data_IF_565367000829
#
_entry.id   IF_565367000829
#
_cell.length_a   1.000
_cell.length_b   1.000
_cell.length_c   1.000
_cell.angle_alpha   90.00
_cell.angle_beta   90.00
_cell.angle_gamma   90.00
#
_symmetry.space_group_name_H-M   'P 1'
#
loop_
_entity.id
_entity.type
_entity.pdbx_description
1 polymer ?
#
# COMPACT_ATOMS: atom_id res chain seq x y z
N UNK A 1 -50.49 29.19 -52.55
CA UNK A 1 -49.35 28.36 -52.55
C UNK A 1 -48.90 28.70 -50.94
N UNK A 2 -48.86 27.81 -50.08
CA UNK A 2 -48.83 27.64 -48.99
C UNK A 2 -46.63 27.54 -48.93
N UNK A 3 -46.03 28.74 -48.34
CA UNK A 3 -44.49 28.50 -47.86
C UNK A 3 -44.80 27.88 -46.57
N UNK A 4 -43.35 26.58 -46.24
CA UNK A 4 -43.67 26.51 -45.10
C UNK A 4 -42.07 26.58 -44.79
N UNK A 5 -41.81 27.38 -43.39
CA UNK A 5 -40.72 27.55 -42.67
C UNK A 5 -40.25 26.57 -41.97
N UNK A 6 -39.18 25.77 -42.33
CA UNK A 6 -38.32 24.51 -40.98
C UNK A 6 -37.44 25.45 -40.15
N UNK A 7 -37.94 25.60 -39.10
CA UNK A 7 -36.88 26.29 -37.72
C UNK A 7 -36.33 24.85 -37.46
N UNK A 8 -34.93 24.59 -37.63
CA UNK A 8 -34.02 23.83 -37.32
C UNK A 8 -33.19 24.06 -35.95
N UNK A 9 -33.59 23.80 -34.53
CA UNK A 9 -33.54 23.99 -33.09
C UNK A 9 -32.73 22.61 -33.17
N UNK A 10 -31.38 22.91 -33.19
CA UNK A 10 -29.98 22.02 -33.33
C UNK A 10 -29.67 22.37 -31.56
N UNK A 11 -30.12 21.27 -30.91
CA UNK A 11 -29.50 20.76 -29.20
C UNK A 11 -28.39 20.44 -29.47
N UNK A 12 -27.52 21.28 -28.74
CA UNK A 12 -26.27 20.78 -28.64
C UNK A 12 -25.94 20.43 -27.17
N UNK A 13 -25.76 18.89 -27.17
CA UNK A 13 -25.36 18.13 -26.14
C UNK A 13 -23.52 18.36 -26.11
N UNK A 14 -24.35 19.39 -24.81
CA UNK A 14 -22.86 19.35 -23.72
C UNK A 14 -22.79 17.87 -23.13
N UNK A 15 -21.58 16.75 -23.88
CA UNK A 15 -20.97 16.13 -23.27
C UNK A 15 -20.43 16.70 -22.00
N UNK A 16 -20.95 16.82 -20.71
CA UNK A 16 -19.59 17.36 -19.70
C UNK A 16 -19.04 15.71 -19.62
N UNK A 17 -17.43 15.66 -20.27
CA UNK A 17 -16.17 15.32 -19.99
C UNK A 17 -16.04 15.23 -18.63
N UNK A 18 -16.49 13.88 -17.75
CA UNK A 18 -16.09 14.21 -16.33
C UNK A 18 -14.88 13.69 -16.19
N UNK A 19 -14.03 14.79 -15.90
CA UNK A 19 -12.32 15.11 -16.18
C UNK A 19 -12.07 14.03 -14.78
N UNK A 20 -11.37 12.69 -15.67
CA UNK A 20 -10.85 11.94 -14.72
C UNK A 20 -9.75 12.91 -13.81
N UNK A 21 -10.28 13.38 -12.33
CA UNK A 21 -9.01 13.87 -11.65
C UNK A 21 -7.88 12.98 -11.34
N UNK A 22 -7.47 12.79 -12.28
CA UNK A 22 -6.38 11.81 -11.86
C UNK A 22 -4.91 12.46 -11.35
N UNK A 23 -4.65 12.64 -10.44
CA UNK A 23 -2.91 13.49 -10.07
C UNK A 23 -3.51 13.89 -8.61
N UNK A 24 -2.21 14.31 -8.33
CA UNK A 24 -2.37 14.70 -6.76
C UNK A 24 -1.94 16.07 -7.34
N UNK A 25 -3.10 17.20 -6.88
CA UNK A 25 -3.02 18.30 -7.20
C UNK A 25 -2.50 19.26 -5.54
N UNK A 26 -2.38 20.79 -6.29
CA UNK A 26 -1.24 21.38 -4.55
C UNK A 26 -2.54 22.14 -3.39
N UNK A 27 -4.08 21.58 -3.82
CA UNK A 27 -4.89 21.89 -3.23
C UNK A 27 -5.47 20.73 -2.21
N UNK A 28 -4.79 19.64 -2.81
CA UNK A 28 -4.93 18.18 -1.82
C UNK A 28 -3.71 18.06 -0.98
N UNK A 29 -2.75 18.57 -1.66
CA UNK A 29 -1.78 18.28 -0.95
C UNK A 29 -1.57 19.81 0.50
N UNK A 30 -2.13 20.77 -0.10
CA UNK A 30 -2.63 22.08 0.82
C UNK A 30 -3.61 21.28 2.40
N UNK A 31 -4.22 20.22 1.51
CA UNK A 31 -5.41 19.84 2.94
C UNK A 31 -5.04 18.45 3.35
N UNK A 32 -3.84 17.91 2.75
CA UNK A 32 -3.82 17.03 3.76
C UNK A 32 -2.20 17.86 4.10
N UNK A 33 -1.44 18.36 4.78
CA UNK A 33 -0.63 19.68 5.69
C UNK A 33 -1.39 20.05 6.80
N UNK A 34 -2.53 20.56 6.47
CA UNK A 34 -3.23 21.35 7.22
C UNK A 34 -4.30 20.14 8.37
N UNK A 35 -3.91 18.86 7.79
CA UNK A 35 -4.80 17.86 8.65
C UNK A 35 -4.59 18.00 10.21
N UNK A 36 -3.73 18.47 10.43
CA UNK A 36 -3.68 18.58 12.37
C UNK A 36 -3.25 20.19 12.14
N UNK A 37 -3.77 21.29 12.58
CA UNK A 37 -3.78 22.70 12.81
C UNK A 37 -2.54 22.71 13.74
N UNK A 38 -2.52 22.03 14.91
CA UNK A 38 -1.87 22.20 15.49
C UNK A 38 -0.48 21.63 15.57
N UNK A 39 -0.01 21.24 14.84
CA UNK A 39 1.25 20.40 13.83
C UNK A 39 0.91 20.18 12.58
N UNK A 40 1.31 21.36 11.88
CA UNK A 40 0.75 21.42 10.43
C UNK A 40 2.53 20.52 9.81
N UNK A 41 2.09 19.65 9.10
CA UNK A 41 3.03 18.91 8.08
C UNK A 41 3.61 19.66 7.17
N UNK A 42 5.06 20.16 7.48
CA UNK A 42 6.31 21.01 6.94
C UNK A 42 6.79 20.39 5.92
N UNK A 43 7.96 21.16 5.08
CA UNK A 43 9.31 19.88 4.54
C UNK A 43 9.03 19.91 3.32
N UNK A 44 9.66 19.37 2.46
CA UNK A 44 9.55 18.83 1.24
C UNK A 44 8.48 17.90 0.44
N UNK A 45 7.88 17.59 -0.17
CA UNK A 45 7.31 16.81 -0.74
C UNK A 45 8.37 15.86 -1.66
N UNK A 46 8.36 14.70 -1.29
CA UNK A 46 9.34 13.48 -1.40
C UNK A 46 8.76 12.45 -2.38
N UNK A 47 7.24 12.15 -1.95
CA UNK A 47 6.66 11.00 -2.52
C UNK A 47 5.52 11.80 -2.50
N UNK A 48 4.67 10.95 -3.51
CA UNK A 48 3.11 11.88 -3.63
C UNK A 48 2.53 10.36 -5.12
N UNK A 49 1.20 9.88 -4.17
CA UNK A 49 0.05 9.43 -5.10
C UNK A 49 -1.21 9.34 -4.93
N UNK A 50 -2.13 9.60 -5.97
CA UNK A 50 -3.42 9.74 -6.29
C UNK A 50 -3.95 8.78 -6.99
N UNK A 51 -5.24 8.19 -6.38
CA UNK A 51 -5.87 7.62 -7.01
C UNK A 51 -7.33 7.69 -7.07
N UNK A 52 -8.56 7.76 -8.28
CA UNK A 52 -9.73 7.37 -7.36
C UNK A 52 -10.42 6.25 -6.95
N UNK A 53 -11.21 6.76 -5.72
CA UNK A 53 -11.51 5.75 -4.52
C UNK A 53 -13.25 5.67 -4.12
N UNK A 54 -13.73 4.63 -4.43
CA UNK A 54 -13.24 3.51 -5.29
C UNK A 54 -13.00 3.66 -6.73
N UNK A 55 -11.90 2.89 -7.56
CA UNK A 55 -11.98 3.11 -8.81
C UNK A 55 -12.79 3.47 -9.81
N UNK A 56 -13.29 4.40 -10.38
CA UNK A 56 -13.93 4.86 -11.67
C UNK A 56 -15.22 5.63 -11.14
N UNK A 57 -15.28 5.88 -9.33
CA UNK A 57 -16.15 6.52 -8.79
C UNK A 57 -15.76 7.99 -8.36
N UNK A 58 -15.63 8.61 -9.43
CA UNK A 58 -14.37 10.47 -9.25
C UNK A 58 -15.56 11.12 -8.47
N UNK A 59 -15.82 10.80 -7.14
CA UNK A 59 -15.96 11.73 -5.91
C UNK A 59 -15.08 11.91 -4.70
N UNK A 60 -14.49 10.47 -4.87
CA UNK A 60 -13.62 10.48 -3.73
C UNK A 60 -12.41 9.80 -4.53
N UNK A 61 -11.05 10.39 -3.95
CA UNK A 61 -9.53 10.47 -4.51
C UNK A 61 -9.17 9.81 -2.93
N UNK A 62 -8.46 8.23 -3.12
CA UNK A 62 -7.43 8.09 -2.12
C UNK A 62 -6.56 8.59 -2.46
N UNK A 63 -5.43 9.61 -1.55
CA UNK A 63 -4.17 10.24 -1.78
C UNK A 63 -3.24 9.54 -0.44
N UNK A 64 -1.90 9.65 -0.86
CA UNK A 64 -1.22 9.44 0.42
C UNK A 64 0.46 10.49 0.00
N UNK A 65 1.07 11.25 0.71
CA UNK A 65 2.25 11.92 0.85
C UNK A 65 2.93 11.66 1.60
N UNK A 66 4.55 11.30 1.05
CA UNK A 66 5.54 11.58 2.58
C UNK A 66 6.61 13.02 2.22
N UNK A 67 6.43 13.81 3.21
CA UNK A 67 7.29 14.95 3.51
C UNK A 67 8.46 14.56 4.39
N UNK A 68 9.71 14.91 3.99
CA UNK A 68 10.98 15.83 4.60
C UNK A 68 11.30 16.21 5.67
N UNK A 69 11.16 15.95 6.93
CA UNK A 69 10.92 17.00 8.27
C UNK A 69 12.49 17.28 8.31
N UNK A 70 13.20 16.49 8.13
CA UNK A 70 15.01 16.80 8.52
C UNK A 70 15.60 15.98 7.40
N UNK A 71 17.03 16.83 7.00
CA UNK A 71 17.60 16.22 6.57
C UNK A 71 18.70 15.19 7.74
N UNK A 72 19.66 14.33 6.54
CA UNK A 72 20.65 13.77 7.77
C UNK A 72 21.49 14.31 8.83
N UNK A 73 21.68 13.75 9.69
CA UNK A 73 21.61 12.80 10.19
C UNK A 73 19.83 12.13 10.80
N UNK A 74 19.29 12.88 10.87
CA UNK A 74 17.97 12.65 11.42
C UNK A 74 17.31 12.61 10.96
N UNK A 75 17.46 12.05 9.54
CA UNK A 75 16.36 12.09 8.51
C UNK A 75 15.07 11.55 9.15
N UNK A 76 14.11 11.96 8.24
CA UNK A 76 13.10 11.50 9.26
C UNK A 76 11.51 11.94 8.33
N UNK A 77 10.62 11.06 7.70
CA UNK A 77 9.29 11.62 6.75
C UNK A 77 8.23 11.65 7.24
N UNK A 78 7.06 12.50 7.29
CA UNK A 78 5.94 12.20 7.81
C UNK A 78 5.56 11.69 6.97
N UNK A 79 4.32 10.66 6.57
CA UNK A 79 3.42 10.61 6.23
C UNK A 79 1.92 10.84 6.49
N UNK A 80 1.51 10.96 5.12
CA UNK A 80 -0.25 11.44 5.49
C UNK A 80 -1.07 10.15 4.40
N UNK A 81 -1.72 8.86 4.54
CA UNK A 81 -2.79 8.57 3.69
C UNK A 81 -3.93 9.20 4.42
N UNK A 82 -4.68 9.83 3.10
CA UNK A 82 -6.39 9.86 3.34
C UNK A 82 -7.69 9.66 1.97
N UNK A 83 -8.79 9.75 2.50
CA UNK A 83 -9.50 9.75 1.50
C UNK A 83 -9.94 11.66 1.28
N UNK A 84 -10.02 12.02 0.19
CA UNK A 84 -10.34 13.05 0.21
C UNK A 84 -11.66 13.47 -0.64
N UNK A 85 -12.13 14.14 -0.77
CA UNK A 85 -13.66 14.69 -1.50
C UNK A 85 -12.98 15.75 -2.14
N UNK A 86 -13.30 15.31 -3.73
CA UNK A 86 -12.74 16.14 -4.80
C UNK A 86 -13.38 17.34 -4.87
N UNK A 87 -14.63 17.45 -4.29
CA UNK A 87 -15.57 18.50 -4.97
C UNK A 87 -15.16 19.93 -3.87
N UNK A 88 -14.98 19.53 -2.23
CA UNK A 88 -14.82 20.14 -1.22
C UNK A 88 -13.19 20.66 -1.14
N UNK A 89 -12.33 19.53 -1.47
CA UNK A 89 -10.92 19.30 -1.36
C UNK A 89 -10.86 19.15 0.24
N UNK A 90 -12.11 18.21 1.44
CA UNK A 90 -11.96 18.10 2.00
C UNK A 90 -11.40 16.55 2.36
N UNK A 91 -11.21 16.59 3.57
CA UNK A 91 -10.43 14.78 4.07
C UNK A 91 -11.52 14.47 4.59
N UNK A 92 -12.33 13.17 4.30
CA UNK A 92 -12.79 12.47 4.83
C UNK A 92 -12.60 11.86 5.90
N UNK A 93 -11.13 10.14 5.57
CA UNK A 93 -10.33 9.97 6.98
C UNK A 93 -9.44 10.34 6.22
N UNK A 94 -8.32 9.97 7.10
CA UNK A 94 -6.93 10.38 7.17
C UNK A 94 -6.38 9.19 8.14
N UNK A 95 -4.95 9.06 7.77
CA UNK A 95 -3.94 8.10 8.57
C UNK A 95 -2.59 9.01 8.44
N UNK A 96 -1.59 9.54 9.85
CA UNK A 96 -0.79 10.16 10.12
C UNK A 96 0.15 8.99 10.60
N UNK A 97 1.41 9.06 9.69
CA UNK A 97 2.72 7.85 10.51
C UNK A 97 3.99 8.48 10.22
N UNK A 98 4.63 8.29 11.03
CA UNK A 98 6.35 8.44 10.31
C UNK A 98 6.72 7.58 9.83
N UNK A 99 8.28 8.09 9.38
CA UNK A 99 9.14 6.92 9.03
C UNK A 99 10.53 7.87 9.46
N UNK A 100 11.23 6.66 10.15
CA UNK A 100 12.53 7.19 10.56
C UNK A 100 13.44 6.61 9.58
N UNK A 101 14.43 7.46 9.26
CA UNK A 101 15.77 6.79 8.46
C UNK A 101 16.51 6.00 9.30
N UNK A 102 16.22 4.29 9.50
CA UNK A 102 16.94 3.71 10.28
C UNK A 102 18.28 2.88 9.25
N UNK A 103 18.81 1.91 9.72
CA UNK A 103 19.69 1.28 8.25
C UNK A 103 18.70 0.30 7.76
N UNK A 104 18.64 0.68 5.93
CA UNK A 104 17.78 -0.29 5.48
C UNK A 104 16.05 0.39 5.09
N UNK A 105 15.93 1.66 5.76
CA UNK A 105 15.11 2.44 5.43
C UNK A 105 15.78 3.37 4.83
N UNK A 106 14.47 3.69 3.28
CA UNK A 106 14.24 5.33 2.77
C UNK A 106 13.07 5.10 1.98
N UNK A 107 12.75 6.51 1.48
CA UNK A 107 11.65 7.11 0.87
C UNK A 107 12.72 8.13 -0.31
N UNK A 108 11.66 7.41 -1.31
CA UNK A 108 11.79 8.55 -2.42
C UNK A 108 10.31 8.72 -3.36
N UNK A 109 10.45 9.21 -4.56
CA UNK A 109 9.40 9.53 -5.40
C UNK A 109 8.48 8.18 -5.35
N UNK A 110 9.06 6.88 -5.46
CA UNK A 110 8.42 5.51 -5.42
C UNK A 110 7.97 4.86 -4.41
N UNK A 111 8.51 5.07 -3.43
CA UNK A 111 8.52 4.40 -2.09
C UNK A 111 7.04 4.22 -1.56
N UNK A 112 5.72 4.84 -1.97
CA UNK A 112 4.56 5.40 -1.55
C UNK A 112 3.84 4.57 -2.41
N UNK A 113 2.79 3.65 -2.38
CA UNK A 113 2.13 3.02 -3.73
C UNK A 113 0.51 3.02 -2.69
N UNK A 114 -0.37 3.68 -3.37
CA UNK A 114 -1.58 3.18 -2.94
C UNK A 114 -1.90 1.56 -4.17
N UNK A 115 -2.12 1.11 -3.24
CA UNK A 115 -2.94 -0.40 -3.77
C UNK A 115 -4.71 -0.12 -3.88
N UNK A 116 -5.37 -0.28 -4.48
CA UNK A 116 -7.16 -0.39 -4.86
C UNK A 116 -7.66 -1.11 -5.24
N UNK A 117 -6.84 -2.30 -5.12
CA UNK A 117 -7.50 -3.99 -5.18
C UNK A 117 -9.01 -3.89 -4.36
N UNK A 118 -9.83 -4.67 -4.76
CA UNK A 118 -10.78 -4.72 -4.34
C UNK A 118 -11.20 -5.65 -2.69
N UNK A 119 -10.17 -4.76 -1.97
CA UNK A 119 -10.31 -5.50 -0.69
C UNK A 119 -11.59 -5.24 0.11
N UNK A 120 -12.99 -5.70 -0.23
CA UNK A 120 -14.03 -5.96 0.25
C UNK A 120 -14.23 -6.82 1.28
N UNK A 121 -13.93 -5.91 2.54
CA UNK A 121 -13.71 -6.98 3.70
C UNK A 121 -15.26 -7.28 4.58
N UNK A 122 -16.55 -6.56 4.22
CA UNK A 122 -17.57 -6.80 4.37
C UNK A 122 -18.55 -5.84 3.72
N UNK A 123 -19.89 -6.40 3.64
CA UNK A 123 -20.59 -5.41 2.92
C UNK A 123 -20.54 -3.74 2.79
N UNK A 124 -20.49 -3.21 2.36
CA UNK A 124 -19.94 -1.97 2.22
C UNK A 124 -18.76 -1.44 2.77
N UNK A 125 -18.00 -2.50 3.47
CA UNK A 125 -16.96 -2.02 4.25
C UNK A 125 -15.76 -2.68 3.05
N UNK A 126 -14.97 -1.60 2.08
CA UNK A 126 -13.69 -1.41 1.26
C UNK A 126 -12.61 -1.09 2.19
N UNK A 127 -11.51 -1.59 2.21
CA UNK A 127 -10.10 -1.05 2.90
C UNK A 127 -9.46 -0.60 1.39
N UNK A 128 -8.41 0.28 1.79
CA UNK A 128 -7.52 1.03 0.41
C UNK A 128 -6.48 0.61 1.34
N UNK A 129 -5.62 0.17 0.45
CA UNK A 129 -4.29 -0.40 0.32
C UNK A 129 -2.70 0.58 0.31
N UNK A 130 -2.14 0.59 1.56
CA UNK A 130 -0.88 1.20 1.39
C UNK A 130 0.39 0.58 1.32
N UNK A 131 1.09 0.32 0.04
CA UNK A 131 2.79 0.01 -0.21
C UNK A 131 3.45 1.01 0.49
N UNK A 132 4.54 0.43 1.28
CA UNK A 132 5.86 1.19 0.92
C UNK A 132 6.91 0.07 0.94
N UNK A 133 7.65 1.05 0.01
CA UNK A 133 9.23 -0.01 -0.47
C UNK A 133 9.76 0.99 0.03
N UNK A 134 10.69 0.38 0.99
CA UNK A 134 12.29 1.20 0.67
C UNK A 134 13.38 1.68 -0.02
N UNK A 135 13.63 2.97 -0.56
CA UNK A 135 14.85 3.46 -1.75
C UNK A 135 15.98 3.02 -0.75
N UNK A 136 16.57 2.52 0.32
CA UNK A 136 17.76 2.58 0.79
C UNK A 136 18.17 0.89 -0.32
N UNK A 137 19.82 1.22 -0.08
CA UNK A 137 20.59 -0.08 -0.54
C UNK A 137 20.15 -1.19 0.25
N UNK A 138 19.99 -0.99 1.31
CA UNK A 138 19.96 -2.44 2.06
C UNK A 138 21.54 -2.75 2.53
N UNK A 139 21.81 -4.13 3.72
CA UNK A 139 23.03 -4.43 3.84
C UNK A 139 23.98 -4.90 2.56
N UNK A 140 25.45 -5.01 2.53
CA UNK A 140 26.04 -5.79 1.62
C UNK A 140 25.87 -7.34 1.58
N UNK A 141 25.39 -8.07 2.50
CA UNK A 141 25.39 -9.07 3.00
C UNK A 141 24.21 -9.61 4.12
N UNK A 142 23.43 -9.38 3.59
CA UNK A 142 22.05 -9.77 4.14
C UNK A 142 21.60 -11.39 4.20
N UNK A 143 21.30 -12.10 5.36
CA UNK A 143 21.06 -12.77 5.78
C UNK A 143 19.17 -13.00 5.46
N UNK A 144 18.53 -12.55 5.80
CA UNK A 144 17.20 -12.17 5.02
C UNK A 144 17.29 -10.19 4.81
N UNK A 145 15.97 -10.46 4.14
CA UNK A 145 15.11 -9.46 3.99
C UNK A 145 13.59 -9.29 4.03
N UNK A 146 13.00 -8.07 3.44
CA UNK A 146 11.55 -7.78 3.67
C UNK A 146 11.24 -6.72 2.41
N UNK A 147 10.53 -6.39 2.28
CA UNK A 147 9.56 -5.70 1.29
C UNK A 147 8.63 -5.54 0.98
N UNK A 148 8.32 -4.15 -0.14
CA UNK A 148 6.96 -3.92 -0.71
C UNK A 148 6.12 -4.47 0.84
N UNK A 149 6.22 -3.67 1.85
CA UNK A 149 4.72 -3.95 3.02
C UNK A 149 3.65 -3.09 2.32
N UNK A 150 3.07 -3.68 3.40
CA UNK A 150 1.40 -3.67 3.13
C UNK A 150 0.65 -3.42 4.07
N UNK A 151 0.03 -2.31 4.16
CA UNK A 151 -1.54 -2.12 4.83
C UNK A 151 -2.57 -1.40 4.65
N UNK A 152 -3.72 -2.64 5.00
CA UNK A 152 -4.88 -1.92 4.70
C UNK A 152 -5.49 -1.29 6.04
N UNK A 153 -6.23 -0.62 5.48
CA UNK A 153 -7.05 0.93 6.55
C UNK A 153 -8.32 0.75 5.51
N UNK A 154 -9.22 0.66 6.77
CA UNK A 154 -11.07 0.58 6.68
C UNK A 154 -11.10 2.11 7.46
N UNK A 155 -11.93 3.04 6.29
CA UNK A 155 -12.78 4.28 7.07
C UNK A 155 -13.18 4.10 8.34
N UNK A 156 -12.86 5.04 9.43
CA UNK A 156 -14.05 4.79 10.89
C UNK A 156 -13.59 6.17 11.16
N UNK A 157 -14.67 7.16 10.97
CA UNK A 157 -14.92 7.96 11.85
C UNK A 157 -14.01 9.21 10.32
N UNK A 158 -13.51 10.01 11.24
CA UNK A 158 -12.13 10.64 10.44
C UNK A 158 -10.86 10.29 10.21
N UNK A 159 -10.87 8.84 11.00
CA UNK A 159 -9.73 7.94 10.73
C UNK A 159 -9.41 6.99 9.53
N UNK A 160 -7.98 6.81 8.83
CA UNK A 160 -8.29 5.45 8.34
C UNK A 160 -7.56 4.22 9.35
N UNK A 161 -8.64 3.91 10.08
CA UNK A 161 -7.55 2.94 10.72
C UNK A 161 -6.67 1.53 10.11
N UNK A 162 -5.72 1.31 10.69
CA UNK A 162 -5.20 -0.12 9.40
C UNK A 162 -5.59 -1.38 10.54
N UNK A 163 -5.71 -2.10 9.65
CA UNK A 163 -6.72 -3.45 10.08
C UNK A 163 -5.51 -4.61 9.82
N UNK A 164 -4.75 -4.68 9.08
CA UNK A 164 -3.90 -5.70 8.19
C UNK A 164 -2.62 -5.07 8.16
N UNK A 165 -1.59 -5.78 8.39
CA UNK A 165 -0.17 -5.21 7.37
C UNK A 165 0.74 -6.50 7.88
N UNK A 166 1.52 -6.83 6.71
CA UNK A 166 2.44 -7.49 6.02
C UNK A 166 3.61 -7.04 5.37
N UNK A 167 4.94 -8.07 5.22
CA UNK A 167 5.49 -7.37 3.86
C UNK A 167 5.17 -8.39 2.74
N UNK A 168 5.14 -7.81 1.34
CA UNK A 168 4.37 -8.51 0.42
C UNK A 168 5.88 -9.05 -0.62
N UNK A 169 6.90 -9.18 0.00
CA UNK A 169 7.97 -9.54 -0.20
C UNK A 169 9.02 -10.16 0.61
N UNK A 170 9.32 -11.15 0.70
CA UNK A 170 11.14 -11.73 1.98
C UNK A 170 11.24 -12.51 1.09
N UNK A 171 12.76 -12.26 1.84
CA UNK A 171 14.06 -13.15 1.28
C UNK A 171 14.62 -13.72 2.19
N UNK A 172 15.48 -14.77 2.35
CA UNK A 172 16.45 -15.57 2.94
C UNK A 172 17.33 -16.57 2.60
N UNK A 173 18.39 -15.85 3.05
CA UNK A 173 19.84 -16.72 2.70
C UNK A 173 19.80 -18.34 3.19
N UNK A 174 19.56 -19.12 1.97
CA UNK A 174 19.68 -21.09 2.59
C UNK A 174 21.49 -21.07 2.37
N UNK A 175 21.92 -20.67 1.78
CA UNK A 175 23.62 -20.74 1.39
C UNK A 175 24.31 -19.49 1.60
N UNK A 176 25.61 -19.13 1.92
CA UNK A 176 26.27 -17.18 2.12
C UNK A 176 25.13 -16.63 2.52
N UNK A 177 24.56 -15.35 1.77
CA UNK A 177 23.90 -14.08 1.72
C UNK A 177 23.09 -14.00 0.45
N UNK A 178 22.06 -13.30 0.64
CA UNK A 178 21.45 -12.38 -0.57
C UNK A 178 22.22 -12.24 -1.36
N UNK A 179 22.59 -12.28 -2.69
CA UNK A 179 22.63 -12.86 -3.91
C UNK A 179 24.00 -11.82 -4.26
N UNK A 180 25.34 -11.58 -3.20
CA UNK A 180 25.97 -10.82 -2.96
C UNK A 180 27.33 -11.88 -3.08
N UNK A 181 26.67 -12.80 -2.00
CA UNK A 181 28.15 -13.83 -2.20
C UNK A 181 28.25 -15.14 -2.74
N UNK A 182 29.40 -15.40 -2.77
CA UNK A 182 29.88 -16.35 -3.38
C UNK A 182 29.49 -17.65 -3.42
N UNK A 183 28.92 -18.79 -4.18
CA UNK A 183 28.09 -19.74 -4.23
C UNK A 183 26.66 -19.32 -3.34
N UNK A 184 26.30 -17.97 -2.88
CA UNK A 184 24.58 -17.57 -2.42
C UNK A 184 23.93 -18.48 -2.83
N UNK A 185 23.02 -19.16 -2.38
CA UNK A 185 21.63 -19.74 -2.84
C UNK A 185 20.65 -19.20 -1.78
N UNK A 186 19.34 -18.46 -2.06
CA UNK A 186 18.20 -17.51 -1.28
C UNK A 186 16.56 -18.27 -1.74
N UNK A 187 16.26 -17.89 -0.72
CA UNK A 187 14.74 -18.28 -1.03
C UNK A 187 13.89 -17.02 -1.30
N UNK A 188 12.74 -16.45 -2.36
CA UNK A 188 12.33 -15.20 -2.15
C UNK A 188 10.89 -15.75 -2.41
N UNK A 189 9.88 -14.96 -1.92
CA UNK A 189 8.65 -15.51 -1.10
C UNK A 189 7.95 -14.41 -1.79
N UNK A 190 6.83 -14.51 -2.89
CA UNK A 190 6.33 -13.35 -2.76
C UNK A 190 4.30 -13.47 -2.64
N UNK A 191 4.03 -12.41 -2.00
CA UNK A 191 2.79 -12.98 -1.58
C UNK A 191 1.15 -12.24 -2.18
N UNK A 192 0.23 -13.15 -2.45
CA UNK A 192 -0.58 -12.30 -3.10
C UNK A 192 -1.68 -12.82 -2.09
N UNK A 193 -2.80 -11.55 -2.11
CA UNK A 193 -4.02 -11.68 -1.19
C UNK A 193 -5.09 -11.60 -1.96
N UNK A 194 -6.45 -12.52 -1.87
CA UNK A 194 -7.53 -12.44 -2.17
C UNK A 194 -8.58 -13.06 -0.98
N UNK A 195 -9.48 -12.21 -1.17
CA UNK A 195 -10.86 -11.98 -0.25
C UNK A 195 -11.14 -13.66 -0.36
N UNK A 196 -11.55 -13.98 1.08
CA UNK A 196 -12.02 -15.06 1.26
C UNK A 196 -13.14 -15.14 1.56
N UNK A 197 -13.96 -16.18 2.13
CA UNK A 197 -15.85 -16.18 2.90
C UNK A 197 -15.23 -15.62 4.20
N UNK A 198 -16.64 -15.40 4.24
CA UNK A 198 -16.88 -14.44 5.69
C UNK A 198 -16.61 -15.38 7.00
N UNK A 199 -15.79 -14.54 7.89
CA UNK A 199 -15.32 -15.74 9.03
C UNK A 199 -16.39 -15.17 10.59
N UNK A 200 -15.89 -15.48 11.55
CA UNK A 200 -16.77 -15.46 12.84
C UNK A 200 -17.58 -14.10 13.00
N UNK A 201 -16.39 -12.98 12.63
CA UNK A 201 -17.07 -11.78 12.83
C UNK A 201 -17.64 -10.96 11.94
N UNK A 202 -17.99 -11.49 10.69
CA UNK A 202 -18.70 -11.20 9.58
C UNK A 202 -18.19 -10.29 8.59
N UNK A 203 -16.80 -10.43 8.89
CA UNK A 203 -15.52 -10.52 7.96
C UNK A 203 -15.13 -11.17 6.93
N UNK A 204 -14.84 -10.74 6.02
CA UNK A 204 -14.36 -11.64 4.97
C UNK A 204 -12.67 -11.97 5.20
N UNK A 205 -12.45 -13.42 4.97
CA UNK A 205 -11.12 -13.83 5.59
C UNK A 205 -10.37 -13.31 4.51
N UNK A 206 -9.01 -12.99 4.64
CA UNK A 206 -7.81 -12.81 3.62
C UNK A 206 -7.41 -14.54 3.72
N UNK A 207 -6.84 -14.71 2.42
CA UNK A 207 -6.57 -15.89 2.10
C UNK A 207 -5.20 -15.63 1.23
N UNK A 208 -3.87 -15.26 1.92
CA UNK A 208 -2.63 -15.07 1.34
C UNK A 208 -2.15 -16.20 0.43
N UNK A 209 -1.72 -16.19 -0.41
CA UNK A 209 -0.77 -16.89 -1.17
C UNK A 209 0.54 -16.65 -1.67
N UNK A 210 1.56 -17.89 -0.46
CA UNK A 210 2.67 -17.53 -0.79
C UNK A 210 3.45 -18.19 -2.12
N UNK A 211 4.38 -17.91 -2.80
CA UNK A 211 5.07 -18.11 -3.68
C UNK A 211 6.49 -17.83 -3.49
N UNK A 212 7.26 -19.21 -3.72
CA UNK A 212 8.42 -19.58 -3.09
C UNK A 212 9.33 -19.89 -4.30
N UNK A 213 10.35 -18.81 -4.67
CA UNK A 213 11.51 -19.69 -5.40
C UNK A 213 13.11 -19.56 -4.81
N UNK A 214 13.50 -20.68 -5.19
CA UNK A 214 14.55 -20.92 -4.75
C UNK A 214 15.89 -20.09 -5.56
N UNK A 215 16.76 -19.10 -5.47
CA UNK A 215 17.34 -18.46 -6.29
C UNK A 215 19.22 -19.17 -6.17
N UNK A 216 19.91 -18.70 -6.60
CA UNK A 216 21.17 -18.80 -6.95
C UNK A 216 22.30 -17.93 -7.65
N UNK A 217 23.67 -17.98 -7.23
CA UNK A 217 24.65 -16.65 -7.75
C UNK A 217 25.56 -17.72 -8.45
N UNK A 218 24.98 -19.01 -8.70
CA UNK A 218 26.16 -20.28 -9.47
C UNK A 218 25.25 -20.00 -10.74
N UNK A 219 26.04 -19.73 -11.81
CA UNK A 219 25.66 -19.74 -13.40
C UNK A 219 25.11 -21.30 -13.59
N UNK A 220 25.20 -21.88 -13.47
CA UNK A 220 25.33 -23.74 -13.04
C UNK A 220 24.39 -24.20 -12.30
N UNK A 221 23.61 -23.70 -11.26
CA UNK A 221 23.16 -24.17 -10.55
C UNK A 221 21.70 -23.88 -11.57
N UNK A 222 20.81 -25.23 -11.47
CA UNK A 222 19.51 -25.02 -11.99
C UNK A 222 18.92 -24.48 -10.82
N UNK A 223 18.73 -23.64 -10.52
CA UNK A 223 17.94 -22.78 -9.41
C UNK A 223 16.23 -23.79 -9.65
N UNK A 224 15.55 -23.90 -8.61
CA UNK A 224 14.97 -25.19 -8.47
C UNK A 224 13.69 -24.39 -8.52
N UNK A 225 13.44 -24.73 -10.29
CA UNK A 225 12.53 -23.99 -11.04
C UNK A 225 11.02 -24.11 -10.84
N UNK A 226 10.40 -24.77 -9.49
CA UNK A 226 9.23 -25.39 -9.12
C UNK A 226 8.94 -24.28 -7.96
N UNK A 227 8.18 -23.32 -8.35
CA UNK A 227 8.01 -22.37 -7.14
C UNK A 227 7.03 -23.36 -6.08
N UNK A 228 7.07 -23.57 -4.93
CA UNK A 228 6.59 -23.67 -4.00
C UNK A 228 5.62 -23.28 -3.14
N UNK A 229 3.84 -23.10 -3.09
CA UNK A 229 3.44 -22.45 -2.99
C UNK A 229 2.45 -22.81 -1.77
N UNK A 230 2.37 -21.95 -0.82
CA UNK A 230 1.70 -21.99 0.60
C UNK A 230 0.63 -21.18 0.53
N UNK A 231 -0.53 -21.39 1.57
CA UNK A 231 -1.82 -20.72 1.74
C UNK A 231 -1.79 -20.37 3.12
N UNK A 232 -1.93 -19.00 3.83
CA UNK A 232 -2.11 -18.79 5.02
C UNK A 232 -3.55 -18.05 4.55
N UNK A 233 -4.27 -18.17 5.73
CA UNK A 233 -5.54 -17.51 5.93
C UNK A 233 -5.42 -16.77 7.39
N UNK A 234 -5.75 -15.41 7.09
CA UNK A 234 -5.55 -14.42 7.92
C UNK A 234 -7.40 -14.11 8.38
N UNK A 235 -7.97 -14.20 9.67
CA UNK A 235 -9.40 -13.82 10.22
C UNK A 235 -9.16 -12.77 10.99
N UNK A 236 -10.20 -11.85 10.81
CA UNK A 236 -10.16 -10.42 11.99
C UNK A 236 -10.89 -10.89 13.13
N UNK A 237 -10.07 -10.91 14.10
CA UNK A 237 -10.46 -10.78 15.32
C UNK A 237 -11.19 -9.59 16.27
N UNK A 238 -11.59 -8.84 15.56
CA UNK A 238 -12.47 -7.42 16.07
C UNK A 238 -11.87 -6.75 16.16
N UNK A 239 -10.42 -6.28 15.95
CA UNK A 239 -9.86 -5.80 16.05
C UNK A 239 -8.60 -5.14 14.47
N UNK A 240 -8.43 -6.12 14.28
CA UNK A 240 -7.48 -6.61 13.78
C UNK A 240 -7.05 -8.27 12.87
N UNK A 241 -6.68 -8.27 11.58
CA UNK A 241 -6.83 -9.78 11.06
C UNK A 241 -4.93 -10.25 11.39
N UNK A 242 -5.91 -11.54 11.97
CA UNK A 242 -4.11 -12.47 12.46
C UNK A 242 -4.47 -13.86 11.74
N UNK A 243 -3.59 -14.05 11.70
CA UNK A 243 -3.18 -15.74 10.83
C UNK A 243 -3.52 -16.60 11.90
N UNK A 244 -4.50 -17.25 10.98
CA UNK A 244 -4.69 -18.93 11.82
C UNK A 244 -3.27 -19.49 11.64
N UNK A 245 -3.22 -20.53 12.92
CA UNK A 245 -2.75 -21.52 13.08
C UNK A 245 -2.07 -22.43 11.49
N UNK A 246 -1.31 -22.23 11.43
CA UNK A 246 -0.71 -22.82 10.32
C UNK A 246 0.73 -23.57 10.15
N UNK A 247 1.30 -24.45 9.57
CA UNK A 247 2.65 -25.45 9.85
C UNK A 247 3.62 -24.71 9.27
N UNK A 248 2.98 -23.70 8.23
CA UNK A 248 4.32 -23.18 7.72
C UNK A 248 4.36 -21.48 8.56
N UNK A 249 5.28 -20.95 8.95
CA UNK A 249 5.77 -19.57 9.89
C UNK A 249 6.64 -19.03 8.80
N UNK A 250 6.44 -17.80 8.70
CA UNK A 250 6.89 -17.08 8.11
C UNK A 250 8.12 -16.15 8.89
N UNK A 251 7.65 -16.05 9.97
CA UNK A 251 8.55 -15.76 11.39
C UNK A 251 9.70 -15.92 11.13
N UNK A 252 9.78 -17.65 10.98
CA UNK A 252 11.01 -18.35 10.62
C UNK A 252 11.69 -17.93 9.45
N UNK A 253 10.97 -17.20 8.47
CA UNK A 253 11.71 -16.51 7.13
C UNK A 253 12.41 -15.51 7.13
N UNK A 254 11.61 -15.01 8.13
CA UNK A 254 12.26 -13.37 8.31
C UNK A 254 12.31 -12.91 9.57
N UNK A 255 13.16 -11.61 10.47
CA UNK A 255 12.58 -11.19 11.83
C UNK A 255 10.97 -10.98 11.67
N UNK A 256 10.45 -11.59 13.32
CA UNK A 256 9.04 -10.91 13.79
C UNK A 256 9.18 -9.78 13.60
N UNK A 257 8.33 -9.06 12.29
CA UNK A 257 7.14 -8.05 12.38
C UNK A 257 6.89 -7.51 14.02
N UNK A 258 7.45 -7.16 14.39
CA UNK A 258 6.84 -7.10 15.94
C UNK A 258 7.80 -5.71 16.50
N UNK A 259 7.12 -4.51 17.06
CA UNK A 259 7.55 -3.63 17.45
C UNK A 259 6.93 -2.04 16.97
N UNK A 260 6.61 -1.29 17.70
CA UNK A 260 5.29 -1.39 18.26
C UNK A 260 4.16 -0.67 17.18
N UNK A 261 3.13 -0.69 17.70
CA UNK A 261 2.57 0.32 17.11
C UNK A 261 2.63 2.20 17.60
N UNK A 262 2.47 2.75 16.46
CA UNK A 262 2.75 4.00 16.38
C UNK A 262 1.51 4.68 17.26
N UNK A 263 1.71 4.79 18.46
CA UNK A 263 0.67 5.55 19.71
C UNK A 263 1.08 6.89 18.81
#
# INVERSE_FOLDING_TARGET
>A
MRGVIVLLLGLAAALAQARDISGCTPGIESALRALNPKQPITGALVSAQCKGWPPGRGKVLAAVMAFEQAPRPDRRWVGVLALVNTQRLQLLNSHRFEIAEESGIGVDDNSLRLDTAPYDLAPGLRALGLRYASSAPGPSAADAGFGDELTLFVPEGHTLRPVFGMSMLRTRAVEGCLGKCPHAAWDTASFTIAIGPPGPMGWNDLHVTATVVRNSAAATAQADATPQRQRLVYRYTGNAYRQEASPFDWDDYCCRAGGPAAR
#
